data_IF_996470605463
#
_entry.id   IF_996470605463
#
_cell.length_a   1.000
_cell.length_b   1.000
_cell.length_c   1.000
_cell.angle_alpha   90.00
_cell.angle_beta   90.00
_cell.angle_gamma   90.00
#
_symmetry.space_group_name_H-M   'P 1'
#
loop_
_entity.id
_entity.type
_entity.pdbx_description
1 polymer ?
#
# COMPACT_ATOMS: atom_id res chain seq x y z
N UNK A 1 18.83 -23.14 -5.81
CA UNK A 1 18.18 -24.51 -6.44
C UNK A 1 19.42 -24.76 -7.63
N UNK A 2 19.67 -24.01 -8.29
CA UNK A 2 20.10 -24.70 -9.35
C UNK A 2 21.89 -25.21 -9.02
N UNK A 3 22.79 -24.78 -8.59
CA UNK A 3 24.31 -24.66 -8.48
C UNK A 3 24.45 -24.68 -6.96
N UNK A 4 23.33 -25.04 -5.91
CA UNK A 4 23.29 -25.18 -4.77
C UNK A 4 24.37 -24.10 -4.03
N UNK A 5 24.85 -23.24 -5.03
CA UNK A 5 25.48 -21.86 -3.93
C UNK A 5 24.87 -21.23 -3.17
N UNK A 6 25.21 -20.15 -2.18
CA UNK A 6 24.80 -19.53 -1.57
C UNK A 6 23.80 -18.04 -2.07
N UNK A 7 22.50 -17.72 -1.73
CA UNK A 7 21.93 -16.73 -2.30
C UNK A 7 21.20 -16.10 -0.73
N UNK A 8 21.53 -14.94 -1.12
CA UNK A 8 21.11 -14.02 0.35
C UNK A 8 19.50 -13.94 -0.13
N UNK A 9 18.97 -13.97 1.13
CA UNK A 9 17.36 -13.22 1.24
C UNK A 9 16.77 -12.26 0.15
N UNK A 10 16.08 -12.35 -0.23
CA UNK A 10 15.49 -11.78 -1.47
C UNK A 10 15.88 -11.15 -2.73
N UNK A 11 17.76 -11.61 -2.80
CA UNK A 11 18.37 -11.99 -4.34
C UNK A 11 16.99 -12.17 -5.16
N UNK A 12 16.91 -12.33 -6.03
CA UNK A 12 16.19 -12.58 -7.66
C UNK A 12 17.17 -13.83 -8.27
N UNK A 13 18.45 -13.60 -8.33
CA UNK A 13 19.24 -14.07 -9.28
C UNK A 13 20.39 -14.84 -8.29
N UNK A 14 20.71 -15.84 -8.69
CA UNK A 14 22.19 -16.80 -7.90
C UNK A 14 23.58 -15.76 -8.42
N UNK A 15 24.04 -15.20 -7.16
CA UNK A 15 25.20 -14.58 -7.52
C UNK A 15 26.15 -15.34 -8.73
N UNK A 16 26.70 -16.35 -8.26
CA UNK A 16 27.56 -17.99 -8.75
C UNK A 16 27.05 -18.00 -10.78
N UNK A 17 25.56 -18.34 -10.67
CA UNK A 17 25.10 -19.66 -11.55
C UNK A 17 24.01 -18.31 -12.72
N UNK A 18 23.70 -17.23 -11.92
CA UNK A 18 22.86 -16.55 -12.34
C UNK A 18 21.27 -16.92 -12.39
N UNK A 19 20.89 -18.21 -12.09
CA UNK A 19 19.87 -18.50 -12.29
C UNK A 19 18.84 -17.93 -11.43
N UNK A 20 17.66 -17.39 -12.25
CA UNK A 20 16.59 -17.16 -11.39
C UNK A 20 16.22 -18.10 -9.65
N UNK A 21 15.99 -17.19 -8.79
CA UNK A 21 15.20 -17.85 -7.75
C UNK A 21 14.10 -17.26 -7.34
N UNK A 22 13.34 -18.24 -6.31
CA UNK A 22 12.12 -18.14 -5.78
C UNK A 22 12.50 -16.78 -5.22
N UNK A 23 11.30 -15.90 -4.84
CA UNK A 23 11.00 -15.08 -3.93
C UNK A 23 11.56 -14.82 -2.67
N UNK A 24 11.02 -16.52 -2.01
CA UNK A 24 11.94 -16.29 -0.67
C UNK A 24 10.53 -15.88 0.77
N UNK A 25 11.16 -15.59 1.83
CA UNK A 25 10.95 -14.62 2.67
C UNK A 25 11.03 -13.12 3.12
N UNK A 26 11.48 -12.70 1.61
CA UNK A 26 11.81 -11.14 2.09
C UNK A 26 10.78 -10.59 1.76
N UNK A 27 10.55 -9.59 3.26
CA UNK A 27 9.43 -8.36 2.88
C UNK A 27 9.72 -7.30 1.71
N UNK A 28 8.47 -6.62 1.51
CA UNK A 28 8.46 -5.69 0.38
C UNK A 28 9.50 -4.51 0.35
N UNK A 29 9.89 -4.30 1.39
CA UNK A 29 10.85 -2.81 1.05
C UNK A 29 12.26 -3.73 1.08
N UNK A 30 12.69 -4.68 1.98
CA UNK A 30 13.56 -5.60 1.17
C UNK A 30 13.96 -5.94 -0.03
N UNK A 31 12.68 -6.47 -1.20
CA UNK A 31 12.47 -6.60 -2.37
C UNK A 31 12.72 -5.35 -3.42
N UNK A 32 12.27 -4.60 -2.91
CA UNK A 32 12.60 -2.95 -3.41
C UNK A 32 13.79 -1.97 -3.31
N UNK A 33 14.65 -3.20 -2.24
CA UNK A 33 15.88 -2.26 -2.32
C UNK A 33 15.86 -1.18 -1.19
N UNK A 34 14.30 -1.01 -0.68
CA UNK A 34 14.60 0.31 0.41
C UNK A 34 14.37 0.32 1.96
N UNK A 35 14.45 0.56 2.51
CA UNK A 35 14.84 1.09 4.10
C UNK A 35 13.40 0.76 4.56
N UNK A 36 12.91 0.42 5.62
CA UNK A 36 11.76 0.12 6.09
C UNK A 36 11.38 1.47 7.08
N UNK A 37 10.11 2.08 6.49
CA UNK A 37 9.83 2.97 6.95
C UNK A 37 8.72 3.34 6.36
N UNK A 38 7.43 4.11 7.21
CA UNK A 38 6.37 4.74 6.45
C UNK A 38 6.83 6.02 5.39
N UNK A 39 7.33 7.15 5.78
CA UNK A 39 7.80 7.82 4.88
C UNK A 39 9.11 6.90 3.76
N UNK A 40 8.26 7.38 2.47
CA UNK A 40 9.65 6.16 2.06
C UNK A 40 10.11 7.68 0.10
N UNK A 41 11.04 7.30 -0.55
CA UNK A 41 11.36 8.12 -1.56
C UNK A 41 10.69 7.26 -2.68
N UNK A 42 9.22 7.79 -3.02
CA UNK A 42 8.38 7.06 -4.03
C UNK A 42 9.29 7.11 -5.59
N UNK A 43 10.10 7.85 -6.14
CA UNK A 43 11.39 8.04 -7.13
C UNK A 43 12.11 6.89 -6.82
N UNK A 44 12.69 6.76 -5.79
CA UNK A 44 13.43 5.38 -5.69
C UNK A 44 12.63 3.73 -5.59
N UNK A 45 11.55 4.02 -5.16
CA UNK A 45 10.62 2.95 -5.46
C UNK A 45 10.37 2.60 -7.09
N UNK A 46 10.03 3.47 -7.62
CA UNK A 46 9.52 3.72 -8.85
C UNK A 46 10.32 2.85 -9.52
N UNK A 47 11.71 3.38 -9.15
CA UNK A 47 12.95 3.04 -9.97
C UNK A 47 13.08 2.07 -10.04
N UNK A 48 13.76 1.46 -8.65
CA UNK A 48 13.88 -0.51 -8.38
C UNK A 48 12.85 -0.96 -8.84
N UNK A 49 11.45 -1.29 -8.85
CA UNK A 49 10.38 -1.53 -9.45
C UNK A 49 10.78 -1.59 -10.92
N UNK A 50 11.02 -0.74 -11.86
CA UNK A 50 11.34 -0.55 -13.32
C UNK A 50 12.59 -1.42 -13.53
N UNK A 51 13.24 -1.38 -12.68
CA UNK A 51 15.07 -2.46 -12.87
C UNK A 51 14.74 -3.31 -12.86
N UNK A 52 14.19 -3.87 -11.62
CA UNK A 52 13.44 -5.55 -11.19
C UNK A 52 12.55 -6.25 -12.05
N UNK A 53 11.47 -5.46 -12.69
CA UNK A 53 10.53 -6.14 -13.30
C UNK A 53 11.19 -5.78 -15.07
N UNK A 54 11.91 -5.03 -15.59
CA UNK A 54 12.71 -5.49 -16.76
C UNK A 54 14.17 -7.11 -16.74
N UNK A 55 14.25 -6.68 -15.14
CA UNK A 55 15.53 -8.11 -15.11
C UNK A 55 14.13 -9.40 -15.25
N UNK A 56 13.03 -9.35 -14.46
CA UNK A 56 12.04 -10.52 -14.21
C UNK A 56 10.66 -10.69 -14.92
N UNK A 57 10.77 -10.00 -16.39
CA UNK A 57 9.44 -9.88 -17.19
C UNK A 57 9.67 -11.02 -17.98
N UNK A 58 8.34 -11.96 -18.07
CA UNK A 58 8.39 -13.48 -18.85
C UNK A 58 9.31 -13.67 -19.94
N UNK A 59 9.54 -12.34 -21.01
CA UNK A 59 9.76 -12.35 -22.77
C UNK A 59 11.18 -13.10 -21.77
N UNK A 60 12.33 -12.37 -20.45
CA UNK A 60 13.40 -12.98 -21.19
C UNK A 60 13.38 -14.20 -20.61
N UNK A 61 12.70 -15.02 -20.33
CA UNK A 61 12.56 -16.40 -19.62
C UNK A 61 12.06 -17.26 -20.69
N UNK A 62 11.31 -16.91 -21.71
CA UNK A 62 10.95 -17.26 -22.96
C UNK A 62 11.40 -18.93 -23.61
N UNK A 63 12.68 -18.42 -23.74
CA UNK A 63 13.80 -19.96 -24.34
C UNK A 63 14.32 -20.35 -22.79
N UNK A 64 14.11 -19.84 -21.81
CA UNK A 64 14.65 -20.41 -20.47
C UNK A 64 14.34 -21.93 -20.08
N UNK A 65 14.20 -22.77 -19.36
CA UNK A 65 13.66 -23.94 -18.66
C UNK A 65 12.70 -24.01 -18.26
N UNK A 66 11.54 -24.97 -18.04
CA UNK A 66 10.10 -24.50 -17.65
C UNK A 66 10.35 -23.87 -15.89
N UNK A 67 11.23 -24.71 -15.46
CA UNK A 67 11.34 -24.10 -13.96
C UNK A 67 11.67 -22.17 -13.71
N UNK A 68 13.00 -22.20 -14.33
CA UNK A 68 12.91 -20.91 -14.77
C UNK A 68 11.76 -19.72 -14.70
N UNK A 69 10.85 -20.15 -16.12
CA UNK A 69 9.82 -19.53 -16.02
C UNK A 69 9.01 -19.04 -15.12
N UNK A 70 8.46 -20.50 -14.19
CA UNK A 70 7.90 -20.43 -13.23
C UNK A 70 8.37 -19.41 -12.50
N UNK A 71 9.71 -19.15 -11.57
CA UNK A 71 10.25 -18.56 -10.75
C UNK A 71 10.44 -17.51 -11.23
N UNK A 72 10.47 -16.84 -12.59
CA UNK A 72 10.55 -15.15 -13.17
C UNK A 72 8.75 -14.73 -13.20
N UNK A 73 8.36 -15.79 -13.14
CA UNK A 73 6.69 -15.52 -12.70
C UNK A 73 6.26 -15.24 -11.29
N UNK A 74 6.77 -15.59 -10.67
CA UNK A 74 6.33 -15.46 -9.03
C UNK A 74 7.18 -14.84 -8.85
N UNK A 75 8.20 -14.38 -8.80
CA UNK A 75 9.36 -12.69 -8.78
C UNK A 75 8.06 -11.94 -9.07
N UNK A 76 7.79 -11.72 -10.32
CA UNK A 76 7.49 -10.64 -10.83
C UNK A 76 6.07 -10.09 -10.34
N UNK A 77 5.39 -11.53 -9.99
CA UNK A 77 3.89 -11.54 -9.05
C UNK A 77 4.27 -10.86 -7.70
N UNK A 78 5.31 -11.33 -6.90
CA UNK A 78 5.72 -11.00 -5.76
C UNK A 78 6.47 -9.35 -5.62
N UNK A 79 7.01 -9.14 -7.03
CA UNK A 79 7.33 -7.50 -7.21
C UNK A 79 6.40 -6.48 -6.81
N UNK A 80 5.12 -6.78 -8.32
CA UNK A 80 3.77 -6.17 -8.38
C UNK A 80 3.28 -6.41 -6.75
N UNK A 81 3.00 -6.84 -6.15
CA UNK A 81 2.92 -6.91 -4.85
C UNK A 81 3.26 -5.88 -4.05
N UNK A 82 4.81 -5.83 -4.01
CA UNK A 82 5.52 -4.99 -3.21
C UNK A 82 5.33 -4.05 -3.68
N UNK A 83 5.16 -3.63 -4.84
CA UNK A 83 4.85 -2.32 -5.38
C UNK A 83 3.74 -1.59 -4.64
N UNK A 84 2.86 -2.25 -5.42
CA UNK A 84 1.41 -1.61 -5.10
C UNK A 84 1.46 -1.38 -3.44
N UNK A 85 1.56 -2.25 -2.83
CA UNK A 85 1.60 -2.02 -1.38
C UNK A 85 2.95 -1.11 -0.72
N UNK A 86 3.84 -1.30 -1.14
CA UNK A 86 4.62 0.59 -0.60
C UNK A 86 3.90 1.66 -1.03
N UNK A 87 3.73 1.85 -2.55
CA UNK A 87 2.65 3.16 -2.87
C UNK A 87 1.82 3.55 -2.82
N UNK A 88 0.81 2.64 -2.32
CA UNK A 88 -0.43 3.29 -2.29
C UNK A 88 -0.06 3.41 -0.05
N UNK A 89 -0.05 4.91 0.54
CA UNK A 89 0.17 5.36 2.14
C UNK A 89 -0.70 4.71 2.69
N UNK A 90 -1.99 3.72 2.68
CA UNK A 90 -3.01 3.48 3.64
C UNK A 90 -2.30 1.88 4.02
N UNK A 91 -2.37 1.34 2.41
CA UNK A 91 -1.37 -0.36 2.45
C UNK A 91 -0.24 -0.36 2.87
N UNK A 92 0.04 0.43 2.74
CA UNK A 92 1.68 0.72 3.09
C UNK A 92 2.09 0.59 5.14
N UNK A 93 0.84 1.98 5.66
CA UNK A 93 0.94 1.37 6.61
C UNK A 93 0.37 0.49 7.43
N UNK A 94 -0.66 -0.20 7.04
CA UNK A 94 -1.05 -1.04 7.85
C UNK A 94 0.15 -2.40 7.27
N UNK A 95 0.91 -2.78 6.05
CA UNK A 95 2.09 -3.62 6.16
C UNK A 95 3.12 -2.92 7.14
N UNK A 96 3.36 -1.81 7.10
CA UNK A 96 4.38 -1.73 8.32
C UNK A 96 3.94 -1.79 9.46
N UNK A 97 2.91 -1.69 10.19
CA UNK A 97 2.55 -2.17 11.20
C UNK A 97 2.48 -3.77 11.56
N UNK A 98 2.07 -3.99 10.64
CA UNK A 98 1.77 -5.76 10.63
C UNK A 98 3.35 -6.32 10.75
N UNK A 99 4.33 -5.56 9.92
CA UNK A 99 6.13 -6.14 10.22
C UNK A 99 6.67 -5.68 11.81
N UNK A 100 5.61 -5.07 12.52
CA UNK A 100 5.89 -4.23 13.33
C UNK A 100 4.89 -5.17 14.77
N UNK A 101 3.71 -6.07 14.32
CA UNK A 101 3.27 -7.44 15.03
C UNK A 101 2.11 -6.68 15.18
N UNK A 102 1.52 -5.40 15.07
CA UNK A 102 0.22 -4.59 14.70
C UNK A 102 -0.78 -5.09 13.54
N UNK A 103 -1.98 -6.08 13.76
CA UNK A 103 -2.53 -6.20 12.17
C UNK A 103 -3.56 -5.03 12.61
N UNK A 104 -3.90 -3.75 11.56
CA UNK A 104 -4.73 -3.21 12.27
C UNK A 104 -6.55 -3.54 10.62
N UNK A 105 -6.13 -4.03 9.32
CA UNK A 105 -6.66 -4.03 8.41
C UNK A 105 -7.26 -5.67 7.97
N UNK A 106 -6.92 -6.05 8.84
CA UNK A 106 -7.55 -7.74 8.63
C UNK A 106 -9.15 -7.84 8.89
N UNK A 107 -9.28 -8.91 7.99
CA UNK A 107 -10.71 -9.14 7.64
C UNK A 107 -11.44 -9.69 9.19
N UNK A 108 -11.13 -9.68 9.95
CA UNK A 108 -11.39 -10.19 11.18
C UNK A 108 -12.43 -9.17 12.15
N UNK A 109 -12.79 -8.18 11.55
CA UNK A 109 -13.62 -7.38 12.27
C UNK A 109 -13.65 -6.82 13.46
N UNK A 110 -12.57 -7.52 14.20
CA UNK A 110 -12.19 -7.50 15.85
C UNK A 110 -11.02 -6.35 16.39
N UNK A 111 -10.33 -5.42 15.63
CA UNK A 111 -9.84 -4.19 15.46
C UNK A 111 -10.81 -3.31 16.08
N UNK A 112 -10.97 -3.37 17.94
CA UNK A 112 -11.75 -1.98 18.57
C UNK A 112 -11.56 -0.88 17.43
N UNK A 113 -12.64 0.08 16.82
CA UNK A 113 -12.67 0.96 16.04
C UNK A 113 -12.33 1.90 16.88
N UNK A 114 -11.38 2.86 17.12
CA UNK A 114 -11.35 4.37 17.90
C UNK A 114 -13.34 4.56 18.57
N UNK A 115 -13.83 5.24 18.89
CA UNK A 115 -15.31 5.65 18.72
C UNK A 115 -14.86 6.95 18.40
N UNK A 116 -14.03 8.03 18.30
CA UNK A 116 -13.52 9.29 18.29
C UNK A 116 -13.79 8.92 16.36
N UNK A 117 -13.32 8.41 15.74
CA UNK A 117 -12.69 8.19 14.52
C UNK A 117 -13.96 7.63 13.87
N UNK A 118 -14.82 6.71 14.74
CA UNK A 118 -16.28 6.46 13.99
C UNK A 118 -17.10 7.63 13.99
N UNK A 119 -17.05 8.66 15.39
CA UNK A 119 -17.88 9.97 15.16
C UNK A 119 -17.42 10.46 13.85
N UNK A 120 -16.58 11.00 13.71
CA UNK A 120 -15.53 11.63 12.98
C UNK A 120 -16.11 11.10 11.36
N UNK A 121 -16.00 9.83 11.13
CA UNK A 121 -16.50 9.34 9.95
C UNK A 121 -18.05 9.62 9.99
N UNK A 122 -18.87 9.45 10.92
CA UNK A 122 -20.10 9.26 10.56
C UNK A 122 -20.78 10.96 10.17
N UNK A 123 -20.22 12.29 11.21
CA UNK A 123 -20.07 13.21 10.86
C UNK A 123 -20.08 13.99 9.63
N UNK A 124 -18.61 13.27 8.86
CA UNK A 124 -18.43 13.65 7.44
C UNK A 124 -19.41 12.71 6.40
N UNK A 125 -20.06 11.84 6.60
CA UNK A 125 -21.26 11.05 5.76
C UNK A 125 -22.17 11.55 5.70
N UNK A 126 -22.75 12.12 7.13
CA UNK A 126 -23.86 13.19 7.37
C UNK A 126 -23.98 14.67 6.50
N UNK A 127 -22.27 15.00 6.61
CA UNK A 127 -22.21 16.21 5.71
C UNK A 127 -22.63 16.01 4.07
N UNK A 128 -21.83 15.19 3.50
CA UNK A 128 -22.00 14.36 2.08
C UNK A 128 -23.52 13.94 1.90
N UNK A 129 -24.36 13.66 2.56
CA UNK A 129 -25.61 13.10 2.34
C UNK A 129 -26.65 14.47 2.33
N UNK A 130 -26.36 15.33 3.24
CA UNK A 130 -27.14 16.86 3.04
C UNK A 130 -26.75 17.36 1.91
N UNK A 131 -25.38 17.24 1.01
CA UNK A 131 -24.63 17.92 0.01
C UNK A 131 -26.12 18.00 -0.75
N UNK A 132 -26.25 18.86 -1.37
CA UNK A 132 -27.47 19.02 -2.67
C UNK A 132 -27.49 19.32 -3.63
N UNK A 133 -25.88 20.38 -3.97
CA UNK A 133 -25.48 20.42 -5.09
C UNK A 133 -24.04 19.82 -5.62
N UNK A 134 -23.50 20.58 -6.46
CA UNK A 134 -21.76 19.93 -7.25
C UNK A 134 -20.94 20.37 -6.27
N UNK A 135 -21.23 21.55 -5.70
CA UNK A 135 -20.56 22.60 -5.36
C UNK A 135 -20.42 21.95 -3.45
N UNK A 136 -21.29 21.63 -2.82
CA UNK A 136 -21.60 21.15 -1.98
C UNK A 136 -20.56 20.16 -1.49
N UNK A 137 -20.82 19.29 -2.48
CA UNK A 137 -19.96 17.63 -2.75
C UNK A 137 -18.61 18.25 -2.80
N UNK A 138 -18.31 19.26 -3.47
CA UNK A 138 -17.12 19.95 -3.53
C UNK A 138 -15.97 20.57 -2.02
N UNK A 139 -16.56 20.92 -1.71
CA UNK A 139 -16.51 21.41 -0.50
C UNK A 139 -16.50 19.88 0.18
N UNK A 140 -17.13 19.71 1.16
CA UNK A 140 -16.97 17.97 1.62
C UNK A 140 -15.50 17.18 0.82
N UNK A 141 -15.80 17.07 -0.25
CA UNK A 141 -13.74 16.88 -0.90
C UNK A 141 -12.82 17.37 -0.60
N UNK A 142 -13.40 18.72 -0.69
CA UNK A 142 -11.94 19.42 -0.39
C UNK A 142 -11.66 18.90 1.27
N UNK A 143 -12.37 19.16 2.34
CA UNK A 143 -12.43 18.88 3.75
C UNK A 143 -11.95 17.61 3.59
N UNK A 144 -12.44 16.29 3.02
CA UNK A 144 -11.82 15.13 3.20
C UNK A 144 -10.42 15.05 2.53
N UNK A 145 -10.16 15.57 1.68
CA UNK A 145 -8.67 15.64 1.05
C UNK A 145 -7.58 16.27 1.90
N UNK A 146 -7.99 17.71 2.80
CA UNK A 146 -6.93 18.26 3.53
C UNK A 146 -6.82 16.84 4.98
N UNK A 147 -8.01 16.22 5.51
CA UNK A 147 -7.86 15.62 6.56
C UNK A 147 -7.25 14.02 6.57
N UNK A 148 -7.06 13.47 4.86
CA UNK A 148 -5.82 12.68 4.25
C UNK A 148 -4.63 13.25 4.81
N UNK A 149 -4.42 14.31 4.26
CA UNK A 149 -3.35 14.71 4.36
C UNK A 149 -2.26 15.05 5.61
N UNK A 150 -3.11 15.67 6.61
CA UNK A 150 -2.92 15.55 7.63
C UNK A 150 -2.98 14.14 8.77
N UNK A 151 -3.73 13.59 8.50
CA UNK A 151 -3.81 12.12 9.10
C UNK A 151 -2.42 11.12 8.44
N UNK A 152 -1.98 11.29 7.49
CA UNK A 152 -0.66 10.91 6.57
C UNK A 152 0.27 11.57 7.18
N UNK A 153 0.63 12.78 7.52
CA UNK A 153 1.41 13.34 8.59
C UNK A 153 1.33 12.57 9.90
N UNK A 154 0.63 13.01 10.18
CA UNK A 154 0.39 12.26 11.60
C UNK A 154 0.79 10.52 11.40
N UNK A 155 0.64 9.85 11.24
CA UNK A 155 0.80 8.76 10.68
C UNK A 155 2.39 8.52 10.79
N UNK A 156 3.24 9.25 10.09
CA UNK A 156 4.63 9.76 10.09
C UNK A 156 5.02 9.91 11.35
N UNK A 157 4.37 10.76 11.91
CA UNK A 157 4.99 10.98 13.30
C UNK A 157 4.97 9.79 14.23
N UNK A 158 3.97 9.18 14.57
CA UNK A 158 3.50 7.90 15.02
C UNK A 158 4.70 6.58 14.48
N UNK A 159 5.17 6.41 13.21
CA UNK A 159 5.58 5.55 13.08
C UNK A 159 7.56 5.91 13.31
N UNK A 160 7.25 7.59 13.42
CA UNK A 160 8.69 7.89 13.99
C UNK A 160 9.07 7.42 15.58
N UNK A 161 8.15 7.41 16.15
CA UNK A 161 7.75 7.54 17.63
C UNK A 161 7.70 6.06 18.14
N UNK A 162 7.77 4.70 17.14
CA UNK A 162 7.19 3.81 17.84
C UNK A 162 5.77 3.66 18.13
N UNK A 163 5.10 4.40 18.02
CA UNK A 163 3.31 4.48 19.01
C UNK A 163 2.63 3.68 17.71
N UNK A 164 2.68 2.39 18.09
CA UNK A 164 1.78 1.16 17.68
C UNK A 164 0.58 1.37 17.60
N UNK A 165 -0.24 1.90 18.35
CA UNK A 165 -1.97 1.95 18.94
C UNK A 165 -1.83 3.68 18.55
N UNK A 166 -1.23 4.65 18.35
CA UNK A 166 -1.86 5.81 17.33
C UNK A 166 -1.80 4.97 16.40
N UNK A 167 -0.77 4.54 15.53
CA UNK A 167 -0.64 4.19 13.96
C UNK A 167 -1.87 3.50 13.78
N UNK A 168 -2.52 2.50 14.51
CA UNK A 168 -3.77 1.61 14.29
C UNK A 168 -4.35 2.52 14.46
N UNK A 169 -5.02 3.28 15.13
CA UNK A 169 -6.26 4.19 15.38
C UNK A 169 -6.31 5.31 13.84
N UNK A 170 -5.32 5.78 13.23
CA UNK A 170 -4.80 6.46 12.29
C UNK A 170 -4.62 5.85 10.92
N UNK A 171 -4.46 4.73 10.95
CA UNK A 171 -4.73 4.00 9.45
C UNK A 171 -6.24 3.43 9.51
N UNK A 172 -6.80 3.53 10.65
CA UNK A 172 -8.56 2.95 10.72
C UNK A 172 -8.96 4.54 10.39
N UNK A 173 -8.75 5.67 10.53
CA UNK A 173 -9.05 7.05 10.35
C UNK A 173 -9.18 6.86 8.77
N UNK A 174 -7.69 6.93 8.71
CA UNK A 174 -7.27 7.06 6.71
C UNK A 174 -7.74 6.15 5.29
N UNK A 175 -8.41 5.05 6.22
CA UNK A 175 -9.15 3.86 5.33
C UNK A 175 -10.54 4.30 5.32
N UNK A 176 -11.67 5.40 6.61
CA UNK A 176 -13.15 6.21 6.35
C UNK A 176 -12.40 7.38 5.67
N UNK A 177 -11.06 8.48 5.62
CA UNK A 177 -11.39 9.53 5.08
C UNK A 177 -11.28 8.99 3.55
N UNK A 178 -10.28 8.23 3.25
CA UNK A 178 -10.71 7.48 1.71
C UNK A 178 -11.54 7.06 0.77
N UNK A 179 -12.60 6.40 1.82
CA UNK A 179 -13.51 6.14 1.79
C UNK A 179 -14.87 6.95 1.17
N UNK A 180 -14.94 7.74 2.05
CA UNK A 180 -15.50 9.07 2.05
C UNK A 180 -15.27 10.01 0.53
N UNK A 181 -14.14 10.20 0.21
CA UNK A 181 -13.53 10.54 -0.73
C UNK A 181 -13.94 10.17 -1.87
N UNK A 182 -13.74 8.81 -1.83
CA UNK A 182 -14.42 8.46 -3.12
C UNK A 182 -15.81 8.38 -3.14
N UNK A 183 -16.90 8.47 -2.05
CA UNK A 183 -18.33 8.45 -2.32
C UNK A 183 -18.44 10.01 -2.31
N UNK A 184 -18.00 10.62 -1.93
CA UNK A 184 -17.85 11.96 -2.80
C UNK A 184 -17.90 12.09 -4.26
N UNK A 185 -16.93 11.73 -4.66
CA UNK A 185 -16.73 11.45 -6.69
C UNK A 185 -17.87 10.53 -6.84
N UNK A 186 -18.40 9.78 -6.48
CA UNK A 186 -19.64 9.20 -6.82
C UNK A 186 -21.45 10.40 -6.89
N UNK A 187 -21.35 10.61 -5.37
CA UNK A 187 -22.17 11.51 -5.66
C UNK A 187 -22.29 12.76 -6.24
N UNK A 188 -21.07 13.83 -6.88
CA UNK A 188 -20.68 14.06 -7.52
C UNK A 188 -21.44 14.15 -8.77
N UNK A 189 -20.65 12.73 -9.25
CA UNK A 189 -21.29 12.16 -10.92
C UNK A 189 -22.64 12.04 -10.73
N UNK A 190 -23.30 11.52 -10.02
CA UNK A 190 -24.80 11.28 -9.59
C UNK A 190 -26.02 12.79 -9.56
N UNK A 191 -25.64 14.13 -8.99
CA UNK A 191 -26.21 15.25 -9.10
C UNK A 191 -25.60 15.63 -10.35
N UNK A 192 -24.50 15.56 -11.13
CA UNK A 192 -24.27 16.14 -12.80
C UNK A 192 -25.26 15.28 -13.58
N UNK A 193 -25.65 14.17 -13.91
CA UNK A 193 -26.59 13.77 -14.49
C UNK A 193 -28.28 13.96 -14.06
N UNK A 194 -28.44 14.58 -13.48
CA UNK A 194 -29.84 14.94 -12.55
C UNK A 194 -29.75 16.27 -13.36
N UNK A 195 -29.52 16.83 -14.14
CA UNK A 195 -29.14 18.26 -14.27
C UNK A 195 -29.35 18.43 -16.10
#
# INVERSE_FOLDING_TARGET
WSCQGPVAVGEPFCPSCKAVQPPGQADHFQRLGLPRGFEIDTAALEKSYFQMQRLLHPDRFATRTPKEKTLSQQQATSLNDAYETLKDPLARAAYLAGLMGRNVLKEDGNAPVDPMVLMEAMEMREALAEAETAEDVATVTKRAQGEIVDCESELSDAFAADDLDQAASLITRLKYLRKLADDTRARRAELRGRG
#
